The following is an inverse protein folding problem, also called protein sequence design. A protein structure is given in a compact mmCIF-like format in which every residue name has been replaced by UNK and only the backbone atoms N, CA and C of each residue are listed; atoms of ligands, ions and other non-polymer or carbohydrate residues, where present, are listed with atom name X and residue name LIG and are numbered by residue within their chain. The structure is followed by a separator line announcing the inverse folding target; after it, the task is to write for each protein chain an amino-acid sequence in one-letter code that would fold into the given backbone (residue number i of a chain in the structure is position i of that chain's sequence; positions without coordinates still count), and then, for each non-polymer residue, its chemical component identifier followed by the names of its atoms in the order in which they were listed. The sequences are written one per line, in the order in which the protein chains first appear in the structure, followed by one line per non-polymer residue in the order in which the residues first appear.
data_IF_324663791389
#
_entry.id   IF_324663791389
#
_cell.length_a   1.000
_cell.length_b   1.000
_cell.length_c   1.000
_cell.angle_alpha   90.00
_cell.angle_beta   90.00
_cell.angle_gamma   90.00
#
_symmetry.space_group_name_H-M   'P 1'
#
loop_
_entity.id
_entity.type
_entity.pdbx_description
1 polymer ?
#
# COMPACT_ATOMS: atom_id res chain seq x y z
N UNK A 1 -17.04 7.24 -13.85
CA UNK A 1 -17.02 7.67 -12.72
C UNK A 1 -17.12 6.03 -12.12
N UNK A 2 -16.19 5.44 -11.30
CA UNK A 2 -15.85 4.32 -9.78
C UNK A 2 -16.68 4.53 -8.80
N UNK A 3 -17.65 4.18 -8.53
CA UNK A 3 -17.93 3.68 -7.13
C UNK A 3 -17.85 2.69 -6.46
N UNK A 4 -17.74 1.83 -7.18
CA UNK A 4 -17.07 0.74 -6.37
C UNK A 4 -16.28 -0.44 -6.83
N UNK A 5 -15.23 -0.46 -6.51
CA UNK A 5 -14.47 -1.80 -6.62
C UNK A 5 -14.31 -3.03 -5.75
N UNK A 6 -13.79 -3.83 -6.33
CA UNK A 6 -13.43 -5.36 -5.61
C UNK A 6 -11.79 -5.23 -5.97
N UNK A 7 -10.98 -5.19 -4.64
CA UNK A 7 -9.38 -5.47 -4.59
C UNK A 7 -9.34 -6.71 -4.42
N UNK A 8 -8.87 -7.61 -4.82
CA UNK A 8 -8.57 -8.97 -4.47
C UNK A 8 -6.80 -8.97 -3.75
N UNK A 9 -5.82 -7.63 -3.90
CA UNK A 9 -5.38 -7.41 -3.78
C UNK A 9 -4.60 -7.25 -2.24
N UNK A 10 -3.42 -8.31 -1.48
CA UNK A 10 -3.46 -7.61 0.04
C UNK A 10 -3.53 -5.81 0.08
N UNK A 11 -4.03 -5.44 1.15
CA UNK A 11 -4.02 -3.72 0.57
C UNK A 11 -2.82 -3.49 1.11
N UNK A 12 -2.49 -2.30 -0.10
CA UNK A 12 -1.42 -1.60 -0.67
C UNK A 12 -0.01 -2.55 -1.10
N UNK A 13 -0.24 -4.11 -1.21
CA UNK A 13 0.58 -4.98 -1.78
C UNK A 13 0.22 -5.70 -2.73
N UNK A 14 0.81 -5.36 -3.98
CA UNK A 14 -0.13 -5.83 -5.63
C UNK A 14 0.05 -7.18 -5.91
N UNK A 15 -0.11 -7.93 -4.76
CA UNK A 15 -0.37 -9.33 -4.72
C UNK A 15 -1.90 -10.12 -4.05
N UNK A 16 -2.56 -10.77 -5.01
CA UNK A 16 -3.38 -11.32 -4.55
C UNK A 16 -2.96 -12.90 -3.64
N UNK A 17 -3.58 -12.98 -2.74
CA UNK A 17 -3.66 -14.22 -2.04
C UNK A 17 -4.14 -15.75 -2.56
N UNK A 18 -3.84 -16.22 -3.86
CA UNK A 18 -4.01 -17.36 -4.45
C UNK A 18 -2.98 -18.24 -5.08
N UNK A 19 -2.89 -19.25 -5.03
CA UNK A 19 -1.64 -20.05 -5.23
C UNK A 19 -1.77 -19.65 -7.02
N UNK A 20 -0.03 -19.64 -6.97
CA UNK A 20 0.10 -19.33 -8.30
C UNK A 20 0.30 -17.71 -8.80
N UNK A 21 -0.07 -16.61 -8.18
CA UNK A 21 -0.15 -15.46 -8.73
C UNK A 21 0.77 -14.85 -8.19
N UNK A 22 1.19 -13.76 -9.24
CA UNK A 22 2.47 -13.48 -8.92
C UNK A 22 2.77 -12.03 -9.78
N UNK A 23 2.80 -11.12 -8.38
CA UNK A 23 3.09 -9.67 -8.66
C UNK A 23 4.54 -9.00 -8.52
N UNK A 24 4.37 -8.18 -8.89
CA UNK A 24 6.00 -7.02 -8.93
C UNK A 24 5.69 -5.31 -9.31
N UNK A 25 6.09 -4.99 -7.94
CA UNK A 25 6.41 -3.21 -8.00
C UNK A 25 8.00 -2.80 -8.17
N UNK A 26 7.81 -1.61 -9.02
CA UNK A 26 8.98 -0.69 -9.17
C UNK A 26 9.03 0.49 -8.17
N UNK A 27 10.34 0.64 -7.52
CA UNK A 27 10.09 1.48 -6.81
C UNK A 27 11.00 3.18 -7.20
N UNK A 28 10.33 3.80 -7.04
CA UNK A 28 11.46 5.05 -7.57
C UNK A 28 11.64 6.34 -6.46
N UNK A 29 12.29 7.09 -6.59
CA UNK A 29 12.68 8.27 -6.12
C UNK A 29 11.57 9.26 -6.90
N UNK A 30 10.75 9.94 -5.89
CA UNK A 30 9.71 10.67 -6.14
C UNK A 30 10.47 11.97 -6.91
N UNK A 31 11.59 12.68 -6.36
CA UNK A 31 12.21 13.69 -6.74
C UNK A 31 12.89 13.35 -8.44
N UNK A 32 13.55 12.57 -7.88
CA UNK A 32 14.54 12.23 -9.17
C UNK A 32 13.90 11.40 -10.33
N UNK A 33 13.47 10.43 -10.29
CA UNK A 33 12.32 9.51 -10.86
C UNK A 33 13.07 8.20 -11.08
N UNK A 34 14.30 7.99 -10.55
CA UNK A 34 15.21 7.11 -10.70
C UNK A 34 14.60 5.95 -9.78
N UNK A 35 14.94 4.50 -10.50
CA UNK A 35 14.54 3.24 -9.80
C UNK A 35 15.32 2.95 -8.58
N UNK A 36 14.68 2.71 -7.46
CA UNK A 36 15.63 2.38 -6.52
C UNK A 36 15.40 1.04 -5.67
N UNK A 37 14.27 0.68 -6.08
CA UNK A 37 14.30 -1.07 -5.74
C UNK A 37 13.14 -1.43 -6.92
N UNK A 38 12.96 -3.15 -6.94
CA UNK A 38 11.96 -3.49 -7.44
C UNK A 38 12.09 -4.92 -6.37
N UNK A 39 10.23 -5.00 -5.90
CA UNK A 39 9.95 -5.90 -5.57
C UNK A 39 9.22 -7.05 -6.30
N UNK A 40 9.65 -8.43 -6.22
CA UNK A 40 8.71 -9.49 -6.55
C UNK A 40 8.01 -10.57 -5.28
N UNK A 41 6.74 -10.48 -5.76
CA UNK A 41 5.88 -11.80 -4.71
C UNK A 41 5.49 -12.59 -5.51
N UNK A 42 5.21 -13.54 -4.55
CA UNK A 42 4.99 -14.82 -5.27
C UNK A 42 4.43 -15.89 -4.37
N UNK A 43 2.70 -16.07 -4.59
CA UNK A 43 2.36 -16.91 -4.04
C UNK A 43 2.40 -18.71 -4.28
N UNK A 44 3.54 -18.85 -3.59
CA UNK A 44 4.09 -20.27 -4.49
C UNK A 44 3.83 -21.54 -3.50
N UNK A 45 3.29 -21.32 -2.39
CA UNK A 45 2.43 -22.79 -1.52
C UNK A 45 1.40 -22.39 -0.85
N UNK A 46 0.50 -23.90 -0.81
CA UNK A 46 -0.82 -23.82 0.12
C UNK A 46 0.00 -23.74 1.38
N UNK A 47 -0.76 -22.77 2.38
CA UNK A 47 -0.07 -23.54 4.02
C UNK A 47 -0.74 -23.22 4.90
N UNK A 48 -0.92 -23.68 6.21
CA UNK A 48 -1.93 -23.70 7.23
C UNK A 48 -1.20 -22.75 8.10
N UNK A 49 -1.73 -21.80 9.13
CA UNK A 49 -1.05 -21.21 10.05
C UNK A 49 -2.20 -21.31 11.21
N UNK A 50 -2.05 -21.91 12.07
CA UNK A 50 -2.79 -22.49 13.24
C UNK A 50 -3.59 -23.15 12.11
N UNK A 51 -5.24 -22.78 12.36
CA UNK A 51 -6.59 -23.49 11.61
C UNK A 51 -6.50 -22.78 10.74
N UNK A 52 -6.23 -21.64 10.12
CA UNK A 52 -6.76 -21.24 9.25
C UNK A 52 -5.71 -21.58 7.76
N UNK A 53 -6.99 -21.96 6.40
CA UNK A 53 -5.99 -22.19 5.26
C UNK A 53 -5.52 -20.88 4.75
N UNK A 54 -4.23 -20.97 3.99
CA UNK A 54 -3.83 -19.42 3.37
C UNK A 54 -3.08 -19.92 2.17
N UNK A 55 -2.22 -19.06 1.53
CA UNK A 55 -1.32 -19.15 0.52
C UNK A 55 0.16 -18.65 1.26
N UNK A 56 1.36 -19.12 0.62
CA UNK A 56 2.64 -18.69 1.37
C UNK A 56 3.05 -17.77 0.08
N UNK A 57 3.20 -16.49 0.85
CA UNK A 57 3.52 -15.23 -0.47
C UNK A 57 5.04 -15.09 0.02
N UNK A 58 6.12 -15.51 -0.97
CA UNK A 58 7.55 -15.20 -0.92
C UNK A 58 7.98 -13.76 -1.91
N UNK A 59 8.74 -12.95 -1.01
CA UNK A 59 8.98 -11.79 -1.04
C UNK A 59 10.13 -11.81 -1.58
N UNK A 60 10.72 -10.68 -2.98
CA UNK A 60 11.95 -10.59 -2.78
C UNK A 60 12.17 -9.34 -3.42
N UNK A 61 12.79 -8.88 -2.80
CA UNK A 61 13.47 -7.06 -2.89
C UNK A 61 14.94 -7.04 -3.32
N UNK A 62 15.02 -6.34 -4.56
CA UNK A 62 15.99 -6.24 -5.52
C UNK A 62 15.97 -4.81 -5.26
N UNK A 63 17.11 -4.18 -4.25
CA UNK A 63 17.80 -3.28 -4.23
C UNK A 63 18.74 -2.75 -5.61
N UNK A 64 18.62 -1.85 -6.28
CA UNK A 64 19.26 -0.89 -7.29
C UNK A 64 20.29 0.02 -6.80
N UNK A 65 19.95 0.42 -5.53
CA UNK A 65 20.49 2.01 -5.04
C UNK A 65 21.27 1.09 -3.34
N UNK A 66 22.49 1.55 -3.50
CA UNK A 66 23.70 0.66 -2.40
C UNK A 66 23.10 1.21 -1.28
N UNK A 67 22.30 2.59 -1.12
CA UNK A 67 21.77 3.20 0.43
C UNK A 67 20.48 2.44 0.20
N UNK A 68 19.72 1.64 -0.05
CA UNK A 68 18.80 0.79 0.13
C UNK A 68 18.60 -0.44 1.20
N UNK A 69 18.88 0.27 2.20
CA UNK A 69 18.98 -0.65 3.25
C UNK A 69 17.40 -0.62 3.92
N UNK A 70 16.49 -1.34 4.07
CA UNK A 70 14.91 -1.19 4.62
C UNK A 70 14.93 -2.43 5.38
N UNK A 71 15.61 -2.04 7.09
CA UNK A 71 14.98 -2.88 7.98
C UNK A 71 14.15 -3.90 8.46
N UNK A 72 14.19 -4.28 8.44
CA UNK A 72 12.96 -5.88 8.95
C UNK A 72 12.08 -6.20 7.40
N UNK A 73 12.45 -5.96 6.35
CA UNK A 73 11.50 -5.86 5.12
C UNK A 73 10.75 -7.12 5.09
N UNK A 74 10.09 -7.88 5.21
CA UNK A 74 9.45 -9.00 5.13
C UNK A 74 9.88 -9.83 4.15
N UNK A 75 10.38 -11.22 3.56
CA UNK A 75 10.35 -12.07 2.60
C UNK A 75 9.76 -13.28 2.44
N UNK A 76 8.57 -12.94 3.60
CA UNK A 76 7.51 -14.13 3.56
C UNK A 76 6.13 -13.41 4.12
N UNK A 77 5.05 -13.73 3.44
CA UNK A 77 3.87 -13.58 3.92
C UNK A 77 3.39 -15.15 4.00
N UNK A 78 2.21 -15.21 5.25
CA UNK A 78 1.07 -15.86 5.14
C UNK A 78 -0.36 -15.37 5.12
N UNK A 79 -0.93 -15.18 3.84
CA UNK A 79 -2.35 -14.68 3.69
C UNK A 79 -3.25 -15.88 3.25
N UNK A 80 -4.54 -14.68 3.84
CA UNK A 80 -6.01 -16.12 3.08
C UNK A 80 -6.59 -14.15 2.24
N UNK A 81 -7.67 -14.82 1.08
CA UNK A 81 -8.45 -14.19 0.71
C UNK A 81 -9.80 -15.45 0.34
N UNK A 82 -10.81 -14.20 0.72
CA UNK A 82 -11.99 -14.85 1.26
C UNK A 82 -13.17 -14.11 0.09
N UNK A 83 -14.23 -14.34 0.42
CA UNK A 83 -15.89 -13.49 -0.91
C UNK A 83 -15.61 -12.06 0.18
N UNK A 84 -15.18 -11.90 1.35
CA UNK A 84 -15.00 -10.87 1.69
C UNK A 84 -13.99 -9.66 1.91
N UNK A 85 -12.83 -10.39 2.69
CA UNK A 85 -11.78 -10.18 3.27
C UNK A 85 -10.73 -10.72 2.43
N UNK A 86 -10.03 -9.43 2.17
CA UNK A 86 -7.90 -9.96 2.09
C UNK A 86 -7.07 -10.16 3.97
N UNK A 87 -6.52 -10.72 4.01
CA UNK A 87 -5.89 -10.78 5.60
C UNK A 87 -4.32 -11.39 5.72
N UNK A 88 -3.76 -10.56 6.29
CA UNK A 88 -2.43 -10.96 7.00
C UNK A 88 -2.58 -12.36 7.86
N UNK A 89 -2.26 -13.31 7.88
CA UNK A 89 -2.07 -14.47 9.14
C UNK A 89 -0.45 -14.66 9.46
N UNK A 90 0.47 -14.29 8.79
CA UNK A 90 1.52 -14.06 9.39
C UNK A 90 2.86 -13.37 8.25
N UNK A 91 3.93 -13.49 9.40
CA UNK A 91 4.85 -12.46 8.55
C UNK A 91 6.19 -13.46 8.94
N UNK A 92 7.30 -13.44 7.83
CA UNK A 92 8.57 -13.95 8.41
C UNK A 92 9.56 -12.29 7.92
N UNK A 93 10.54 -12.18 8.89
CA UNK A 93 11.38 -10.68 8.87
C UNK A 93 12.60 -10.70 9.58
N UNK A 94 13.31 -10.52 8.61
CA UNK A 94 14.87 -10.72 9.40
C UNK A 94 15.08 -9.45 10.25
N UNK A 95 15.48 -9.80 11.50
CA UNK A 95 15.68 -9.18 12.57
C UNK A 95 17.06 -9.80 13.19
N UNK A 96 17.85 -8.61 13.11
CA UNK A 96 19.22 -8.64 13.29
C UNK A 96 19.48 -9.62 12.25
N UNK A 97 20.20 -11.05 13.70
CA UNK A 97 20.79 -12.29 12.66
C UNK A 97 19.70 -13.30 12.79
N UNK A 98 18.55 -13.03 12.78
CA UNK A 98 17.61 -14.13 13.21
C UNK A 98 16.33 -14.31 12.32
N UNK A 99 15.54 -14.95 11.61
CA UNK A 99 14.19 -15.02 11.22
C UNK A 99 13.50 -14.75 12.50
N UNK A 100 12.50 -14.02 12.32
CA UNK A 100 11.01 -13.46 13.29
C UNK A 100 9.88 -14.25 12.90
N UNK A 101 9.05 -15.50 12.98
CA UNK A 101 8.03 -15.42 12.60
C UNK A 101 7.10 -14.92 13.83
N UNK A 102 5.99 -13.52 12.84
CA UNK A 102 5.00 -13.63 13.71
C UNK A 102 3.52 -13.86 12.95
N UNK A 103 2.61 -14.13 14.01
CA UNK A 103 1.30 -14.31 13.80
C UNK A 103 0.32 -13.35 14.09
N UNK A 104 -1.21 -13.80 13.94
CA UNK A 104 -2.43 -12.59 14.13
C UNK A 104 -2.48 -13.30 15.26
N UNK A 105 -2.13 -14.14 16.19
CA UNK A 105 -2.06 -14.69 17.53
C UNK A 105 -0.75 -13.71 18.31
N UNK A 106 -0.08 -13.13 17.59
CA UNK A 106 0.82 -12.29 18.81
C UNK A 106 0.56 -11.08 18.97
N UNK A 107 1.20 -10.93 20.16
CA UNK A 107 1.04 -9.44 20.55
C UNK A 107 1.51 -7.85 19.55
N UNK A 108 0.29 -7.17 19.36
CA UNK A 108 1.05 -6.23 18.21
C UNK A 108 0.30 -6.48 16.84
N UNK A 109 0.76 -8.05 16.52
CA UNK A 109 0.39 -8.14 14.99
C UNK A 109 -0.65 -7.45 14.57
N UNK A 110 -1.91 -7.37 14.76
CA UNK A 110 -3.05 -6.50 13.97
C UNK A 110 -2.76 -5.12 13.59
N UNK A 111 -1.80 -4.29 15.28
CA UNK A 111 -1.64 -3.24 14.67
C UNK A 111 -0.89 -2.65 13.72
N UNK A 112 0.19 -3.71 13.29
CA UNK A 112 0.86 -3.42 12.38
C UNK A 112 0.50 -3.92 10.87
N UNK A 113 -0.22 -5.14 11.01
CA UNK A 113 -0.48 -5.60 9.75
C UNK A 113 -2.00 -5.96 9.52
N UNK A 114 -3.08 -5.37 10.33
CA UNK A 114 -4.37 -4.80 10.30
C UNK A 114 -4.83 -6.73 10.81
N UNK A 115 -6.93 -6.40 10.68
CA UNK A 115 -6.94 -7.73 11.10
C UNK A 115 -7.89 -8.44 9.73
N UNK A 116 -7.18 -8.27 8.68
CA UNK A 116 -8.41 -7.77 7.47
C UNK A 116 -8.74 -6.76 6.98
N UNK A 117 -9.10 -6.93 5.81
CA UNK A 117 -8.92 -5.93 4.71
C UNK A 117 -9.91 -6.18 3.73
N UNK A 118 -11.65 -5.66 3.96
CA UNK A 118 -12.73 -5.50 3.12
C UNK A 118 -12.17 -5.27 2.03
N UNK A 119 -12.49 -6.20 0.60
CA UNK A 119 -12.01 -6.19 -0.77
C UNK A 119 -12.91 -4.95 -1.06
N UNK A 120 -14.13 -4.90 -0.80
CA UNK A 120 -15.40 -3.75 -1.97
C UNK A 120 -14.88 -2.09 -1.39
N UNK A 121 -14.01 -1.77 -2.26
CA UNK A 121 -13.54 -0.28 -1.95
C UNK A 121 -14.81 0.56 -2.55
N UNK A 122 -14.61 1.21 -1.75
CA UNK A 122 -16.46 2.27 -2.34
C UNK A 122 -15.67 3.87 -2.27
N UNK A 123 -16.06 4.67 -3.28
CA UNK A 123 -16.29 6.11 -3.05
C UNK A 123 -17.90 6.60 -2.61
N UNK A 124 -18.21 6.54 -1.46
CA UNK A 124 -19.28 6.63 -1.07
C UNK A 124 -19.12 8.87 -1.15
N UNK A 125 -18.52 9.35 -1.28
CA UNK A 125 -18.42 10.88 -1.11
C UNK A 125 -17.48 11.23 0.17
N UNK A 126 -17.12 10.57 0.94
CA UNK A 126 -15.95 10.46 2.55
C UNK A 126 -14.93 11.82 2.11
N UNK A 127 -14.61 11.67 1.15
CA UNK A 127 -13.53 13.09 0.76
C UNK A 127 -14.36 14.05 -0.31
N UNK A 128 -14.78 15.07 0.66
CA UNK A 128 -15.02 16.14 -0.09
C UNK A 128 -13.95 17.50 -0.76
N UNK A 129 -13.57 17.32 -2.04
CA UNK A 129 -12.56 18.77 -2.34
C UNK A 129 -13.02 20.12 -1.98
N UNK A 130 -12.04 20.73 -1.40
CA UNK A 130 -12.75 22.33 -1.22
C UNK A 130 -11.88 23.44 -2.00
N UNK A 131 -12.66 24.57 -2.27
CA UNK A 131 -11.94 25.56 -3.33
C UNK A 131 -10.08 26.19 -2.63
N UNK A 132 -9.69 25.58 -1.72
CA UNK A 132 -8.25 25.41 -1.47
C UNK A 132 -7.65 24.21 -1.88
N UNK A 133 -7.82 23.59 -2.57
CA UNK A 133 -7.42 22.32 -2.89
C UNK A 133 -7.30 20.91 -1.69
N UNK A 134 -7.61 21.63 -0.49
CA UNK A 134 -8.02 20.43 0.92
C UNK A 134 -9.30 19.48 0.73
N UNK A 135 -9.18 18.70 1.63
CA UNK A 135 -10.91 17.96 1.98
C UNK A 135 -11.07 17.87 3.10
N UNK A 136 -12.74 17.69 2.89
CA UNK A 136 -13.13 18.01 4.20
C UNK A 136 -13.84 16.45 4.12
N UNK A 137 -13.67 15.66 5.35
CA UNK A 137 -14.17 14.29 5.61
C UNK A 137 -16.07 14.41 6.22
N UNK A 138 -16.88 13.96 5.45
CA UNK A 138 -17.99 13.63 6.05
C UNK A 138 -18.30 12.26 6.96
N UNK A 139 -19.57 12.25 7.69
CA UNK A 139 -19.57 11.06 8.96
C UNK A 139 -19.80 9.52 7.50
N UNK A 140 -18.91 9.30 6.17
CA UNK A 140 -19.81 8.22 5.58
C UNK A 140 -17.70 7.79 5.59
N UNK A 141 -17.85 6.07 5.63
CA UNK A 141 -16.71 5.21 5.54
C UNK A 141 -16.22 5.19 4.53
N UNK A 142 -16.23 5.26 3.55
CA UNK A 142 -15.75 4.51 2.11
C UNK A 142 -14.59 5.29 1.65
N UNK A 143 -13.29 4.87 1.47
CA UNK A 143 -12.09 4.99 1.31
C UNK A 143 -11.84 5.66 -0.38
N UNK A 144 -12.82 5.77 -0.68
CA UNK A 144 -12.25 6.33 -2.61
C UNK A 144 -12.76 7.93 -2.86
N UNK A 145 -11.64 8.37 -3.06
CA UNK A 145 -11.27 9.64 -2.86
C UNK A 145 -11.57 10.13 -4.30
N UNK A 146 -12.50 9.72 -5.25
CA UNK A 146 -12.67 10.32 -6.68
C UNK A 146 -11.98 9.30 -7.64
N UNK A 147 -12.36 9.83 -9.03
CA UNK A 147 -11.76 8.64 -10.30
C UNK A 147 -10.99 9.77 -10.90
N UNK A 148 -9.52 8.89 -11.37
CA UNK A 148 -8.54 9.87 -12.23
C UNK A 148 -7.94 8.82 -13.07
N UNK A 149 -7.98 9.57 -14.36
CA UNK A 149 -7.02 9.00 -15.14
C UNK A 149 -5.63 8.80 -15.27
N UNK A 150 -4.75 7.93 -14.77
CA UNK A 150 -3.49 8.11 -14.56
C UNK A 150 -3.06 7.40 -15.89
N UNK A 151 -2.20 8.18 -15.79
CA UNK A 151 -0.92 7.75 -17.12
C UNK A 151 0.63 7.41 -16.62
N UNK A 152 1.32 6.55 -17.07
CA UNK A 152 2.02 5.88 -16.19
C UNK A 152 2.52 5.04 -17.97
N UNK A 153 4.14 5.60 -18.10
CA UNK A 153 4.40 6.06 -19.81
C UNK A 153 3.82 5.97 -20.50
N UNK A 154 3.19 5.25 -21.91
CA UNK A 154 2.54 5.07 -22.67
C UNK A 154 0.67 4.75 -22.47
N UNK A 155 0.56 4.43 -20.95
CA UNK A 155 -0.78 3.69 -21.12
C UNK A 155 -1.52 4.35 -20.15
N UNK A 156 -2.46 4.28 -20.01
CA UNK A 156 -3.99 5.42 -19.11
C UNK A 156 -4.63 4.43 -18.68
N UNK A 157 -4.95 4.55 -17.29
CA UNK A 157 -5.62 3.98 -16.71
C UNK A 157 -7.09 4.90 -16.01
N UNK A 158 -7.93 4.26 -16.13
CA UNK A 158 -8.87 5.00 -15.29
C UNK A 158 -9.40 4.51 -14.08
N UNK A 159 -8.71 5.16 -13.34
CA UNK A 159 -8.51 4.40 -11.49
C UNK A 159 -9.66 5.20 -10.87
N UNK A 160 -9.71 4.16 -9.51
CA UNK A 160 -10.20 5.02 -8.40
C UNK A 160 -9.15 5.41 -7.33
N UNK A 161 -9.25 6.31 -7.04
CA UNK A 161 -8.00 7.06 -6.38
C UNK A 161 -8.47 6.74 -4.68
N UNK A 162 -7.70 5.98 -3.64
CA UNK A 162 -7.96 5.60 -2.74
C UNK A 162 -7.34 5.96 -1.53
N UNK A 163 -7.72 6.29 -0.47
CA UNK A 163 -7.32 7.20 0.76
C UNK A 163 -7.29 6.53 2.11
N UNK A 164 -6.25 5.70 2.44
CA UNK A 164 -6.19 5.09 4.17
C UNK A 164 -5.86 5.80 4.74
N UNK A 165 -6.64 6.44 5.88
CA UNK A 165 -5.88 7.48 6.62
C UNK A 165 -4.96 6.72 8.06
N UNK A 166 -4.85 5.16 7.95
CA UNK A 166 -4.76 4.43 9.00
C UNK A 166 -5.18 4.94 10.38
N UNK A 167 -5.96 6.37 10.72
CA UNK A 167 -6.35 6.40 11.83
C UNK A 167 -7.50 7.29 11.29
N UNK A 168 -8.73 7.13 12.53
CA UNK A 168 -10.31 7.69 12.08
C UNK A 168 -10.70 8.28 13.60
N UNK A 169 -10.83 9.59 13.40
CA UNK A 169 -10.47 10.92 12.50
C UNK A 169 -9.00 10.60 12.08
N UNK A 170 -8.84 11.76 10.99
CA UNK A 170 -7.90 12.05 10.30
C UNK A 170 -6.87 12.86 11.49
N UNK A 171 -5.11 12.18 11.11
CA UNK A 171 -4.41 13.18 12.33
C UNK A 171 -3.41 13.22 12.07
N UNK A 172 -2.76 14.44 12.32
CA UNK A 172 -0.95 14.39 12.42
C UNK A 172 0.13 13.73 12.49
N UNK A 173 -0.52 12.93 13.19
CA UNK A 173 0.25 11.26 13.55
C UNK A 173 0.01 10.02 13.37
N UNK A 174 -0.71 9.93 12.01
CA UNK A 174 -0.70 9.00 11.30
C UNK A 174 -0.57 8.69 10.03
N UNK A 175 -0.13 7.88 9.61
CA UNK A 175 0.06 7.45 7.81
C UNK A 175 -1.23 7.78 6.75
N UNK A 176 -0.58 8.00 5.88
CA UNK A 176 -2.13 8.50 4.56
C UNK A 176 -1.07 7.14 3.53
N UNK A 177 -2.50 5.80 3.44
CA UNK A 177 -1.97 5.53 2.02
C UNK A 177 -2.68 5.86 1.11
N UNK A 178 -2.23 6.47 -0.25
CA UNK A 178 -2.93 6.92 -1.44
C UNK A 178 -2.46 5.89 -2.73
N UNK A 179 -3.60 5.29 -3.28
CA UNK A 179 -3.34 3.99 -3.92
C UNK A 179 -4.36 4.50 -5.26
N UNK A 180 -4.35 3.64 -6.64
CA UNK A 180 -4.81 4.25 -7.77
C UNK A 180 -4.70 2.96 -8.17
N UNK A 181 -6.54 2.40 -8.10
CA UNK A 181 -6.54 0.89 -8.77
C UNK A 181 -7.49 1.02 -9.89
N UNK A 182 -7.17 0.75 -10.64
CA UNK A 182 -8.21 0.34 -12.13
C UNK A 182 -9.27 -0.65 -11.83
N UNK A 183 -10.28 -0.42 -13.03
CA UNK A 183 -11.63 -1.19 -13.15
C UNK A 183 -11.43 -2.76 -12.79
N UNK A 184 -10.63 -3.45 -13.09
CA UNK A 184 -10.09 -4.86 -12.77
C UNK A 184 -10.02 -5.18 -10.91
N UNK A 185 -9.72 -4.05 -10.33
CA UNK A 185 -9.35 -4.12 -9.20
C UNK A 185 -7.44 -4.35 -8.50
N UNK A 186 -6.50 -4.05 -9.81
CA UNK A 186 -5.52 -3.68 -9.63
C UNK A 186 -4.75 -2.43 -8.84
N UNK A 187 -4.34 -3.23 -8.11
CA UNK A 187 -2.99 -1.41 -7.85
C UNK A 187 -2.37 -0.99 -9.26
N UNK A 188 -2.43 0.04 -9.54
CA UNK A 188 -1.58 0.89 -10.52
C UNK A 188 -0.50 1.72 -9.73
N UNK A 189 -0.52 2.68 -8.87
CA UNK A 189 0.18 3.20 -8.38
C UNK A 189 -0.11 3.55 -6.95
N UNK A 190 0.87 3.93 -6.41
CA UNK A 190 0.99 3.89 -4.93
C UNK A 190 1.76 5.06 -4.50
N UNK A 191 1.78 5.54 -3.28
CA UNK A 191 2.33 6.70 -2.17
C UNK A 191 1.93 6.54 -1.37
N UNK A 192 2.84 6.76 -0.76
CA UNK A 192 2.53 6.82 1.38
C UNK A 192 2.76 8.30 1.77
N UNK A 193 1.97 8.54 2.52
CA UNK A 193 2.29 9.89 3.47
C UNK A 193 2.26 9.73 4.54
N UNK A 194 3.21 10.41 5.51
CA UNK A 194 3.28 10.65 6.89
C UNK A 194 2.48 12.25 7.18
N UNK A 195 1.82 11.92 8.09
CA UNK A 195 0.69 12.83 9.12
C UNK A 195 2.42 14.28 9.39
N UNK A 196 2.00 15.01 9.30
CA UNK A 196 3.05 16.41 9.34
C UNK A 196 3.92 16.24 11.17
N UNK A 197 2.72 15.42 11.96
CA UNK A 197 3.76 15.38 13.55
C UNK A 197 3.99 13.59 13.65
N UNK A 198 4.36 13.28 12.39
CA UNK A 198 4.55 11.54 12.30
C UNK A 198 5.81 10.90 12.66
N UNK A 199 6.59 11.08 13.89
CA UNK A 199 7.83 10.16 14.23
C UNK A 199 8.15 10.77 15.36
N UNK A 200 9.93 10.37 15.72
CA UNK A 200 10.52 10.55 16.90
C UNK A 200 11.21 11.95 17.08
N UNK A 201 10.75 12.75 18.00
CA UNK A 201 11.79 13.77 18.18
C UNK A 201 10.59 14.99 17.84
N UNK A 202 9.48 14.86 17.98
CA UNK A 202 9.09 16.39 17.36
C UNK A 202 8.97 17.09 15.66
N UNK A 203 9.45 16.38 14.94
CA UNK A 203 9.97 16.22 13.71
C UNK A 203 9.00 17.06 12.76
N UNK A 204 8.85 17.98 12.43
CA UNK A 204 7.44 18.76 11.22
C UNK A 204 8.04 18.13 10.39
N UNK A 205 7.63 17.02 9.18
CA UNK A 205 7.20 16.58 7.72
C UNK A 205 7.54 17.63 7.00
N UNK A 206 6.55 18.83 7.05
CA UNK A 206 6.18 19.66 6.11
C UNK A 206 7.41 20.52 6.40
N UNK A 207 8.16 20.94 7.62
CA UNK A 207 9.12 21.90 7.41
C UNK A 207 10.24 21.21 6.87
N UNK A 208 10.51 19.63 6.87
CA UNK A 208 11.34 19.12 6.62
C UNK A 208 11.45 19.05 5.39
N UNK A 209 10.80 19.12 4.40
CA UNK A 209 10.42 18.32 2.72
C UNK A 209 9.16 19.34 2.86
N UNK A 210 9.69 20.94 2.56
CA UNK A 210 8.54 22.03 2.10
C UNK A 210 8.27 21.56 0.46
N UNK A 211 8.78 20.79 -0.16
CA UNK A 211 9.10 20.47 -1.37
C UNK A 211 7.65 19.45 -2.14
N UNK A 212 8.07 18.80 -0.82
CA UNK A 212 7.29 17.31 -1.04
C UNK A 212 5.85 17.89 -1.25
N UNK A 213 5.06 16.79 -2.28
CA UNK A 213 3.54 16.69 -2.32
C UNK A 213 2.98 16.44 -0.55
N UNK A 214 2.13 17.59 -0.98
CA UNK A 214 1.00 17.62 0.62
C UNK A 214 -0.73 17.30 -0.08
N UNK A 215 -0.89 16.31 1.34
CA UNK A 215 -2.54 16.23 0.89
C UNK A 215 -3.39 17.00 2.44
N UNK A 216 -4.18 17.44 2.30
CA UNK A 216 -4.73 18.35 3.49
C UNK A 216 -5.87 18.13 3.95
N UNK A 217 -6.50 16.77 4.55
CA UNK A 217 -7.64 16.41 4.91
C UNK A 217 -8.14 17.54 6.04
N UNK A 218 -9.72 18.12 6.61
CA UNK A 218 -10.31 18.45 7.74
C UNK A 218 -9.00 19.14 8.38
N UNK A 219 -7.69 19.73 7.51
CA UNK A 219 -6.36 20.38 8.13
C UNK A 219 -5.71 19.71 8.34
N UNK A 220 -5.42 18.32 8.67
CA UNK A 220 -4.26 17.45 8.68
C UNK A 220 -3.46 17.56 7.80
N UNK A 221 -1.95 17.94 8.07
CA UNK A 221 -1.29 18.10 6.53
C UNK A 221 -0.88 15.97 6.57
N UNK A 222 -0.68 15.77 5.36
CA UNK A 222 -0.14 14.47 5.08
C UNK A 222 1.50 15.18 4.27
N UNK A 223 2.86 14.68 4.25
CA UNK A 223 3.47 15.02 3.08
C UNK A 223 4.09 13.81 3.01
N UNK A 224 4.10 13.68 1.24
CA UNK A 224 4.77 12.43 0.76
C UNK A 224 6.23 12.14 1.47
N UNK A 225 6.05 11.34 2.14
CA UNK A 225 7.41 10.56 2.48
C UNK A 225 7.10 8.99 3.40
N UNK A 226 7.64 8.36 3.45
CA UNK A 226 7.74 6.74 3.93
C UNK A 226 8.88 7.03 5.45
N UNK A 227 8.73 5.53 6.41
CA UNK A 227 9.03 5.61 7.52
C UNK A 227 10.13 5.73 7.67
N UNK A 228 11.25 5.85 6.38
CA UNK A 228 12.71 6.35 6.50
C UNK A 228 12.84 8.01 6.13
N UNK A 229 11.83 8.25 5.85
CA UNK A 229 11.95 9.98 5.61
C UNK A 229 12.10 10.19 4.00
N UNK A 230 11.96 9.38 3.08
CA UNK A 230 12.10 9.00 1.70
C UNK A 230 10.72 9.49 1.04
N UNK A 231 10.70 10.34 -0.11
CA UNK A 231 9.79 10.10 -0.98
C UNK A 231 9.49 9.43 -2.03
N UNK A 232 8.88 8.11 -2.08
CA UNK A 232 8.80 7.13 -3.01
C UNK A 232 7.61 6.96 -3.90
N UNK A 233 7.33 6.84 -5.23
CA UNK A 233 6.27 6.36 -5.94
C UNK A 233 6.52 5.04 -6.43
N UNK A 234 5.69 4.33 -6.23
CA UNK A 234 5.71 2.49 -6.42
C UNK A 234 4.50 2.55 -7.21
N UNK A 235 4.98 1.84 -8.97
CA UNK A 235 4.37 1.43 -9.92
C UNK A 235 4.39 -0.08 -9.82
N UNK A 236 3.37 -0.60 -10.52
CA UNK A 236 2.99 -2.07 -10.28
C UNK A 236 3.24 -2.61 -12.06
N UNK A 237 3.57 -3.85 -11.66
CA UNK A 237 3.47 -4.24 -13.05
C UNK A 237 2.05 -4.52 -14.22
N UNK A 238 1.13 -4.24 -13.14
CA UNK A 238 -0.22 -3.81 -13.71
C UNK A 238 -0.13 -2.30 -15.06
N UNK A 239 0.65 -1.71 -13.93
CA UNK A 239 1.07 -0.45 -15.18
C UNK A 239 2.15 -0.79 -16.36
N UNK A 240 3.36 -1.37 -15.87
CA UNK A 240 3.70 -1.69 -16.56
C UNK A 240 3.88 -2.33 -17.70
N UNK A 241 3.21 -3.42 -17.87
CA UNK A 241 2.37 -4.10 -18.81
C UNK A 241 3.39 -5.38 -18.57
N UNK A 242 3.95 -6.14 -17.99
CA UNK A 242 5.12 -6.71 -17.88
C UNK A 242 4.09 -7.95 -17.37
N UNK A 243 3.85 -8.91 -18.54
CA UNK A 243 2.59 -10.23 -17.95
C UNK A 243 3.83 -10.80 -17.30
N UNK A 244 3.90 -11.35 -16.00
CA UNK A 244 4.78 -12.29 -15.34
C UNK A 244 4.37 -13.72 -16.12
N UNK A 245 5.71 -14.20 -16.67
CA UNK A 245 5.56 -15.72 -16.98
C UNK A 245 4.44 -16.61 -16.06
N UNK A 246 3.80 -17.16 -16.36
CA UNK A 246 2.41 -18.16 -15.42
C UNK A 246 1.20 -17.84 -15.86
N UNK A 247 0.84 -17.02 -16.38
CA UNK A 247 -0.88 -16.90 -16.50
C UNK A 247 -1.66 -17.40 -17.61
N UNK A 248 -1.77 -19.02 -17.82
CA UNK A 248 -2.83 -19.55 -18.21
C UNK A 248 -4.03 -19.85 -17.41
N UNK A 249 -5.02 -18.83 -17.68
CA UNK A 249 -6.71 -19.14 -17.00
C UNK A 249 -7.38 -20.37 -16.97
#
# INVERSE_FOLDING_TARGET
MITQLDLPELQWWPIVPSLGHHAMQATYEADTRELSAVTEMRAASLARIHNLDCVEIAVREHAIREDWDVPGSPHLFFASLDERETRWLGVVQQMDERKVLRTFNDEGFEADWGRGAERKICDDGRYRPQPDASYRTTGRKGMGAGTFDVTIGGRTFHCLRVWDTLASPPSEHAELAEAFIEESGRLVFYRQYRGRQMGPGNIDWAIKYPKNPKIVIDGCVYVHCNCTGRAHDLITNTAIGVDLPGLTY
#
